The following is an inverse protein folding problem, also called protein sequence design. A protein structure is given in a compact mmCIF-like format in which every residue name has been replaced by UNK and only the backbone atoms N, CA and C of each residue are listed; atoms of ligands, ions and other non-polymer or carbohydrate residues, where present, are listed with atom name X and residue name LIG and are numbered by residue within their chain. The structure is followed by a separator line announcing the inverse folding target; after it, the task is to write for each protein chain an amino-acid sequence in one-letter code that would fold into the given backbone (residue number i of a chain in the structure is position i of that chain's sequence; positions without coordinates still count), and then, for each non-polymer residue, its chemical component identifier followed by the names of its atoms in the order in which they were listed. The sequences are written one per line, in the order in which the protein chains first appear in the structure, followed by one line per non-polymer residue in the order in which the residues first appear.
data_IF_058573400888
#
_entry.id   IF_058573400888
#
_cell.length_a   1.000
_cell.length_b   1.000
_cell.length_c   1.000
_cell.angle_alpha   90.00
_cell.angle_beta   90.00
_cell.angle_gamma   90.00
#
_symmetry.space_group_name_H-M   'P 1'
#
loop_
_entity.id
_entity.type
_entity.pdbx_description
1 polymer ?
#
# COMPACT_ATOMS: atom_id res chain seq x y z
N UNK A 1 9.38 -18.70 0.70
CA UNK A 1 8.16 -18.74 0.34
C UNK A 1 7.34 -18.04 1.21
N UNK A 2 6.82 -16.59 0.78
CA UNK A 2 5.57 -16.18 1.61
C UNK A 2 4.18 -16.81 1.19
N UNK A 3 3.50 -16.95 2.35
CA UNK A 3 2.02 -18.11 2.39
C UNK A 3 1.24 -16.81 1.57
N UNK A 4 0.66 -17.58 0.82
CA UNK A 4 -0.58 -16.84 0.03
C UNK A 4 -1.49 -16.00 1.00
N UNK A 5 -1.94 -16.30 1.66
CA UNK A 5 -2.61 -15.24 2.97
C UNK A 5 -2.04 -13.68 3.04
N UNK A 6 -0.65 -14.36 3.03
CA UNK A 6 -0.23 -12.87 3.41
C UNK A 6 -0.11 -11.93 1.56
N UNK A 7 -0.70 -12.50 0.76
CA UNK A 7 0.04 -11.92 -0.77
C UNK A 7 -1.52 -11.19 -0.93
N UNK A 8 -2.34 -12.27 -0.48
CA UNK A 8 -3.83 -11.93 -0.82
C UNK A 8 -4.35 -10.88 0.06
N UNK A 9 -3.87 -10.57 0.92
CA UNK A 9 -4.06 -9.55 1.85
C UNK A 9 -3.80 -8.51 1.69
N UNK A 10 -2.35 -8.19 1.19
CA UNK A 10 -1.15 -6.88 0.88
C UNK A 10 -1.94 -6.65 -0.60
N UNK A 11 -2.28 -7.52 -1.47
CA UNK A 11 -2.52 -7.22 -2.81
C UNK A 11 -3.96 -7.02 -2.93
N UNK A 12 -4.78 -7.76 -2.06
CA UNK A 12 -5.86 -6.63 -2.06
C UNK A 12 -6.38 -5.02 -1.34
N UNK A 13 -5.11 -4.88 -0.49
CA UNK A 13 -5.07 -3.38 -0.36
C UNK A 13 -4.64 -2.53 -0.94
N UNK A 14 -3.99 -3.31 -1.93
CA UNK A 14 -3.09 -2.10 -2.95
C UNK A 14 -4.28 -2.02 -4.50
N UNK A 15 -4.75 -3.35 -4.44
CA UNK A 15 -6.14 -3.23 -5.28
C UNK A 15 -6.85 -2.30 -5.22
N UNK A 16 -7.40 -1.75 -4.03
CA UNK A 16 -8.41 -1.12 -3.62
C UNK A 16 -8.01 0.25 -3.78
N UNK A 17 -6.56 0.58 -3.86
CA UNK A 17 -5.61 1.81 -3.60
C UNK A 17 -5.72 2.15 -5.08
N UNK A 18 -5.54 1.27 -6.04
CA UNK A 18 -5.22 1.24 -7.36
C UNK A 18 -6.91 1.81 -7.57
N UNK A 19 -8.10 0.51 -7.49
CA UNK A 19 -9.51 1.01 -7.90
C UNK A 19 -9.84 2.01 -7.74
N UNK A 20 -9.43 3.03 -6.51
CA UNK A 20 -9.77 4.58 -6.43
C UNK A 20 -9.04 5.36 -7.39
N UNK A 21 -7.81 5.15 -7.18
CA UNK A 21 -7.25 6.12 -8.88
C UNK A 21 -7.73 5.67 -9.85
N UNK A 22 -7.46 4.70 -10.33
CA UNK A 22 -7.89 4.21 -11.71
C UNK A 22 -9.28 4.24 -11.93
N UNK A 23 -10.43 3.55 -11.11
CA UNK A 23 -11.74 3.44 -11.71
C UNK A 23 -12.78 4.52 -10.91
N UNK A 24 -11.92 5.52 -9.57
CA UNK A 24 -13.11 6.23 -9.13
C UNK A 24 -14.08 5.70 -8.48
N UNK A 25 -13.98 4.55 -7.88
CA UNK A 25 -15.06 3.09 -7.08
C UNK A 25 -14.50 3.20 -5.87
N UNK A 26 -15.03 2.27 -4.92
CA UNK A 26 -14.59 2.07 -3.53
C UNK A 26 -14.05 3.34 -2.83
N UNK A 27 -14.40 4.46 -3.43
CA UNK A 27 -13.54 5.73 -2.31
C UNK A 27 -14.42 5.48 -0.87
N UNK A 28 -12.85 5.11 0.22
CA UNK A 28 -12.53 5.15 1.32
C UNK A 28 -12.20 6.23 1.70
N UNK A 29 -12.81 7.29 2.83
CA UNK A 29 -11.83 8.16 3.50
C UNK A 29 -10.60 7.31 4.09
N UNK A 30 -10.33 6.16 4.66
CA UNK A 30 -8.99 6.02 5.27
C UNK A 30 -9.23 4.51 5.38
N UNK A 31 -8.13 4.29 4.56
CA UNK A 31 -7.39 2.81 4.47
C UNK A 31 -6.78 2.15 5.67
N UNK A 32 -7.01 1.34 6.51
CA UNK A 32 -6.19 1.10 8.02
C UNK A 32 -5.88 -0.25 8.26
N UNK A 33 -4.49 -0.77 8.05
CA UNK A 33 -4.65 -2.01 8.47
C UNK A 33 -3.68 -1.71 9.80
N UNK A 34 -4.28 -2.30 10.70
CA UNK A 34 -3.67 -2.53 12.09
C UNK A 34 -2.85 -2.88 12.20
N UNK A 35 -1.50 -2.20 13.71
CA UNK A 35 -0.26 -2.79 13.87
C UNK A 35 -0.42 -3.68 14.25
N UNK A 36 0.45 -4.30 13.20
CA UNK A 36 0.96 -6.21 14.53
C UNK A 36 2.10 -6.50 14.00
N UNK A 37 2.97 -6.40 15.65
CA UNK A 37 4.22 -6.66 15.68
C UNK A 37 4.73 -8.01 14.81
N UNK A 38 4.59 -8.72 14.77
CA UNK A 38 4.60 -10.00 14.56
C UNK A 38 4.48 -10.03 13.10
N UNK A 39 3.18 -9.88 12.47
CA UNK A 39 3.51 -9.57 11.12
C UNK A 39 4.33 -8.75 10.51
N UNK A 40 4.97 -7.37 11.15
CA UNK A 40 5.64 -6.64 10.99
C UNK A 40 7.25 -7.10 10.72
N UNK A 41 7.50 -8.03 11.72
CA UNK A 41 8.55 -8.36 11.64
C UNK A 41 8.98 -9.64 10.69
N UNK A 42 7.57 -10.29 10.57
CA UNK A 42 7.86 -11.49 9.69
C UNK A 42 7.87 -11.02 7.96
N UNK A 43 6.97 -9.87 7.60
CA UNK A 43 7.90 -8.64 6.35
C UNK A 43 8.72 -8.03 5.93
N UNK A 44 9.31 -7.94 7.26
CA UNK A 44 10.94 -7.26 7.85
C UNK A 44 12.02 -8.49 7.13
N UNK A 45 11.26 -9.58 7.49
CA UNK A 45 12.30 -10.75 7.50
C UNK A 45 11.96 -11.25 5.82
N UNK A 46 10.80 -11.53 5.16
CA UNK A 46 10.59 -11.62 3.88
C UNK A 46 11.06 -10.77 3.41
N UNK A 47 11.26 -9.03 3.16
CA UNK A 47 11.51 -8.31 2.42
C UNK A 47 13.18 -8.04 2.59
N UNK A 48 13.93 -8.69 3.35
CA UNK A 48 15.08 -9.02 3.34
C UNK A 48 15.80 -10.21 2.72
N UNK A 49 15.07 -11.80 2.61
CA UNK A 49 15.43 -13.01 2.44
C UNK A 49 14.65 -13.68 1.35
N UNK A 50 13.52 -13.35 0.91
CA UNK A 50 12.92 -13.56 -0.03
C UNK A 50 12.89 -12.74 -1.56
N UNK A 51 13.13 -13.26 -2.71
CA UNK A 51 13.39 -12.31 -3.59
C UNK A 51 11.75 -12.29 -4.43
N UNK A 52 11.36 -12.87 -4.06
CA UNK A 52 9.31 -12.91 -3.77
C UNK A 52 8.82 -12.26 -3.31
N UNK A 53 9.61 -11.55 -2.00
CA UNK A 53 8.72 -10.20 -1.30
C UNK A 53 8.32 -9.28 -2.25
N UNK A 54 9.18 -8.75 -3.64
CA UNK A 54 8.65 -7.75 -4.37
C UNK A 54 7.01 -7.66 -4.61
N UNK A 55 6.59 -9.14 -4.54
CA UNK A 55 4.75 -9.11 -4.75
C UNK A 55 3.82 -8.86 -3.40
N UNK A 56 4.54 -8.32 -2.24
CA UNK A 56 3.86 -7.28 -1.48
C UNK A 56 3.56 -6.25 -1.76
N UNK A 57 4.17 -5.58 -2.53
CA UNK A 57 4.73 -4.25 -2.56
C UNK A 57 3.39 -3.27 -3.18
N UNK A 58 2.88 -2.22 -2.59
CA UNK A 58 2.12 -1.27 -4.10
C UNK A 58 2.62 -1.42 -5.40
N UNK A 59 3.56 -1.29 -5.83
CA UNK A 59 4.70 -1.07 -6.83
C UNK A 59 4.81 -2.29 -7.56
N UNK A 60 4.48 -3.72 -6.99
CA UNK A 60 4.35 -4.58 -8.10
C UNK A 60 2.73 -4.85 -8.59
N UNK A 61 2.22 -4.38 -7.53
CA UNK A 61 0.61 -4.41 -7.85
C UNK A 61 0.41 -3.43 -8.70
N UNK A 62 1.15 -2.18 -8.85
CA UNK A 62 0.87 -0.85 -9.66
C UNK A 62 1.42 -1.72 -11.10
N UNK A 63 2.36 -2.23 -11.32
CA UNK A 63 3.21 -2.72 -12.51
C UNK A 63 1.73 -3.33 -13.36
N UNK A 64 1.19 -3.93 -12.56
CA UNK A 64 -0.31 -5.10 -13.41
C UNK A 64 -1.37 -4.21 -13.77
N UNK A 65 -1.39 -3.08 -13.15
CA UNK A 65 -2.61 -2.46 -14.21
C UNK A 65 -2.25 -1.40 -15.15
N UNK A 66 -3.17 -1.50 -16.40
CA UNK A 66 -3.01 -1.75 -18.09
C UNK A 66 -3.35 -0.23 -17.96
N UNK A 67 -4.24 0.58 -17.10
CA UNK A 67 -5.02 1.73 -17.39
C UNK A 67 -3.76 3.01 -17.08
N UNK A 68 -3.96 4.12 -17.76
CA UNK A 68 -3.06 5.13 -17.79
C UNK A 68 -4.29 6.43 -17.26
N UNK A 69 -5.44 5.79 -17.15
CA UNK A 69 -6.15 7.18 -16.93
C UNK A 69 -6.45 7.22 -15.27
N UNK A 70 -5.59 8.51 -14.62
CA UNK A 70 -5.84 8.29 -13.35
C UNK A 70 -6.80 9.67 -12.61
N UNK A 71 -7.50 9.15 -11.70
CA UNK A 71 -8.26 10.01 -11.11
C UNK A 71 -7.73 11.06 -9.65
N UNK A 72 -7.93 11.80 -9.75
CA UNK A 72 -7.88 12.85 -7.82
C UNK A 72 -9.02 12.62 -7.37
N UNK A 73 -8.58 11.45 -6.41
CA UNK A 73 -9.30 11.33 -4.98
C UNK A 73 -9.36 11.93 -3.79
N UNK A 74 -9.81 13.08 -3.87
CA UNK A 74 -9.01 13.93 -2.82
C UNK A 74 -10.56 13.22 -1.37
N UNK A 75 -11.00 12.66 -1.27
CA UNK A 75 -11.88 12.04 -0.38
C UNK A 75 -10.84 11.23 0.36
N UNK A 76 -9.59 10.14 -0.26
CA UNK A 76 -9.20 9.73 0.92
C UNK A 76 -8.02 10.59 1.50
N UNK A 77 -8.40 10.48 3.21
CA UNK A 77 -7.71 11.07 3.95
C UNK A 77 -6.37 10.41 4.48
N UNK A 78 -6.72 9.03 4.56
CA UNK A 78 -5.29 8.70 5.75
C UNK A 78 -4.99 7.25 5.21
N UNK A 79 -4.20 7.00 4.95
CA UNK A 79 -3.62 5.27 4.77
C UNK A 79 -2.78 5.26 5.87
N UNK A 80 -2.96 3.69 6.45
CA UNK A 80 -2.21 3.75 7.93
C UNK A 80 -1.52 1.75 7.67
N UNK A 81 -0.38 1.75 7.04
CA UNK A 81 0.42 0.82 6.39
C UNK A 81 1.87 1.07 6.54
N UNK A 82 2.50 -0.54 6.31
CA UNK A 82 3.94 -0.47 6.71
C UNK A 82 4.84 0.08 5.55
N UNK A 83 5.96 0.58 6.18
CA UNK A 83 6.28 1.53 4.80
C UNK A 83 7.21 0.40 4.07
N UNK A 84 7.78 -0.39 4.28
CA UNK A 84 8.33 -1.45 3.53
C UNK A 84 7.77 -1.81 2.91
N UNK A 85 6.39 -1.71 2.23
CA UNK A 85 5.71 -2.08 1.41
C UNK A 85 5.54 -1.61 0.55
N UNK A 86 6.02 0.01 0.50
CA UNK A 86 5.27 1.46 -0.14
C UNK A 86 6.19 2.10 -0.54
N UNK A 87 7.15 1.95 0.07
CA UNK A 87 8.42 3.47 0.25
C UNK A 87 9.15 2.99 -0.96
N UNK A 88 8.73 3.46 -2.89
CA UNK A 88 9.36 3.85 -3.95
C UNK A 88 9.25 5.36 -4.25
N UNK A 89 9.98 5.96 -4.69
CA UNK A 89 9.98 6.93 -5.90
C UNK A 89 8.55 7.56 -6.48
N UNK A 90 7.72 6.52 -7.32
CA UNK A 90 7.30 6.56 -8.13
C UNK A 90 6.12 6.32 -7.34
N UNK A 91 5.77 5.15 -6.52
CA UNK A 91 4.89 5.21 -5.14
C UNK A 91 4.81 6.60 -4.79
N UNK A 92 5.26 7.15 -3.93
CA UNK A 92 5.09 8.73 -3.53
C UNK A 92 4.65 9.36 -4.53
N UNK A 93 5.35 9.92 -5.56
CA UNK A 93 4.97 10.59 -6.64
C UNK A 93 3.23 10.53 -7.01
N UNK A 94 2.76 8.98 -7.42
CA UNK A 94 1.79 8.50 -7.63
C UNK A 94 0.94 8.84 -6.61
N UNK A 95 0.57 8.73 -5.48
CA UNK A 95 -0.20 8.84 -4.11
C UNK A 95 -0.38 10.79 -4.26
N UNK A 96 0.75 11.75 -4.38
CA UNK A 96 0.75 13.09 -3.95
C UNK A 96 -0.08 13.41 -5.69
N UNK A 97 0.06 12.88 -6.34
CA UNK A 97 -0.95 13.37 -7.52
C UNK A 97 -2.74 12.60 -7.34
N UNK A 98 -3.19 11.12 -7.43
CA UNK A 98 -3.90 10.78 -6.98
C UNK A 98 -4.97 11.29 -5.87
N UNK A 99 -4.01 11.31 -4.32
CA UNK A 99 -4.84 11.42 -3.50
C UNK A 99 -3.99 12.73 -2.70
N UNK A 100 -3.94 13.95 -3.21
CA UNK A 100 -2.99 15.04 -2.52
C UNK A 100 -3.58 15.85 -0.85
N UNK A 101 -4.62 14.66 -0.68
CA UNK A 101 -5.29 15.39 0.63
C UNK A 101 -4.84 13.63 1.44
N UNK A 102 -4.47 12.87 1.04
CA UNK A 102 -3.86 11.73 1.90
C UNK A 102 -3.19 11.86 2.98
N UNK A 103 -2.69 11.74 4.07
CA UNK A 103 -1.93 11.39 4.93
C UNK A 103 -1.41 9.97 4.60
N UNK A 104 -0.15 9.95 4.55
CA UNK A 104 0.54 8.51 5.11
C UNK A 104 0.75 8.27 6.71
N UNK A 105 0.41 7.12 7.33
CA UNK A 105 0.84 6.75 8.28
C UNK A 105 1.78 5.41 8.09
N UNK A 106 2.89 5.49 8.52
CA UNK A 106 3.49 4.76 8.29
C UNK A 106 3.77 4.07 10.03
N UNK A 107 3.43 2.38 10.02
CA UNK A 107 4.20 1.79 10.82
C UNK A 107 5.12 2.18 11.62
N UNK A 108 6.02 2.21 11.09
CA UNK A 108 7.61 2.53 11.28
C UNK A 108 7.54 3.68 12.62
N UNK A 109 6.61 4.87 11.96
CA UNK A 109 6.55 6.44 12.47
C UNK A 109 5.43 6.16 13.80
N UNK A 110 5.05 4.84 14.07
CA UNK A 110 4.67 4.58 15.27
C UNK A 110 5.58 4.32 16.45
N UNK A 111 6.62 5.42 16.92
CA UNK A 111 6.21 5.88 18.34
C UNK A 111 4.79 5.56 18.56
N UNK A 112 3.63 4.98 18.74
CA UNK A 112 2.59 5.43 19.72
C UNK A 112 2.46 5.29 21.07
N UNK A 113 2.07 6.18 21.54
CA UNK A 113 1.95 6.22 23.32
C UNK A 113 1.35 5.40 24.09
#
# INVERSE_FOLDING_TARGET
MIPDVYKDKWQKVWKQVLDMAYNGSHIESVISIPYDSIEYDILKFWMKNDRESEQLTLEYVWKQYDDTTLNVVPQLKTIYVPKILFDCLGVNTFMQTCFPCCQLVFWEDKSMP
#
